data_IF_630525060325
#
_entry.id   IF_630525060325
#
_cell.length_a   1.000
_cell.length_b   1.000
_cell.length_c   1.000
_cell.angle_alpha   90.00
_cell.angle_beta   90.00
_cell.angle_gamma   90.00
#
_symmetry.space_group_name_H-M   'P 1'
#
loop_
_entity.id
_entity.type
_entity.pdbx_description
1 polymer ?
#
# COMPACT_ATOMS: atom_id res chain seq x y z
N UNK A 1 -4.48 0.67 2.27
CA UNK A 1 -2.57 1.48 3.00
C UNK A 1 -2.86 0.30 3.94
N UNK A 2 -3.21 -0.15 4.75
CA UNK A 2 -2.74 -0.42 5.72
C UNK A 2 -1.71 -1.79 5.89
N UNK A 3 -2.13 -2.65 4.95
CA UNK A 3 -1.04 -4.23 4.52
C UNK A 3 -0.42 -4.02 3.79
N UNK A 4 0.16 -2.83 3.31
CA UNK A 4 1.48 -2.49 2.57
C UNK A 4 2.41 -1.72 3.65
N UNK A 5 2.09 -0.80 4.80
CA UNK A 5 3.01 -0.56 5.76
C UNK A 5 2.79 -1.46 6.88
N UNK A 6 2.08 -2.51 6.97
CA UNK A 6 2.74 -3.66 8.01
C UNK A 6 4.05 -4.46 7.80
N UNK A 7 3.70 -5.01 6.10
CA UNK A 7 4.42 -5.54 5.51
C UNK A 7 6.18 -4.61 5.30
N UNK A 8 6.18 -3.76 5.47
CA UNK A 8 7.42 -3.06 5.40
C UNK A 8 7.83 -2.54 6.79
N UNK A 9 7.17 -2.41 8.24
CA UNK A 9 7.66 -1.93 9.07
C UNK A 9 8.83 -2.43 8.98
N UNK A 10 9.03 -3.82 9.57
CA UNK A 10 9.93 -4.68 9.74
C UNK A 10 11.00 -4.48 8.54
N UNK A 11 10.98 -3.98 7.47
CA UNK A 11 11.96 -3.98 6.43
C UNK A 11 12.67 -2.61 6.26
N UNK A 12 12.02 -1.59 6.77
CA UNK A 12 12.82 -0.24 6.73
C UNK A 12 12.94 0.39 7.92
N UNK A 13 14.61 0.62 8.01
CA UNK A 13 14.76 1.02 9.15
C UNK A 13 14.90 3.07 9.20
N UNK A 14 14.67 3.53 9.95
CA UNK A 14 14.79 5.01 10.00
C UNK A 14 15.85 5.55 9.39
N UNK A 15 16.64 6.43 8.94
CA UNK A 15 17.98 7.38 8.11
C UNK A 15 18.80 7.10 9.19
N UNK A 16 18.46 8.05 10.28
CA UNK A 16 19.07 8.35 11.52
C UNK A 16 19.57 7.34 12.28
N UNK A 17 19.14 5.74 11.79
CA UNK A 17 19.74 4.75 12.76
C UNK A 17 20.95 4.23 11.63
N UNK A 18 21.07 4.29 10.41
CA UNK A 18 21.83 3.99 9.97
C UNK A 18 23.04 4.50 9.39
N UNK A 19 24.51 4.61 9.66
CA UNK A 19 25.54 4.51 8.87
C UNK A 19 25.70 4.52 7.38
N UNK A 20 24.95 4.13 6.99
CA UNK A 20 25.25 3.81 5.10
C UNK A 20 23.51 3.34 5.17
N UNK A 21 23.21 4.21 3.67
CA UNK A 21 21.43 3.84 3.54
C UNK A 21 20.87 2.48 3.22
N UNK A 22 21.86 1.68 2.48
CA UNK A 22 21.29 0.66 1.37
C UNK A 22 20.26 0.60 0.97
N UNK A 23 20.28 1.60 0.31
CA UNK A 23 18.41 1.74 -0.73
C UNK A 23 18.52 0.56 -1.61
N UNK A 24 19.03 -0.48 -2.08
CA UNK A 24 18.81 -1.54 -2.32
C UNK A 24 17.57 -3.03 -1.60
N UNK A 25 17.66 -2.56 0.19
CA UNK A 25 17.39 -3.24 1.07
C UNK A 25 15.97 -3.60 0.49
N UNK A 26 15.79 -5.11 0.74
CA UNK A 26 14.25 -5.71 0.34
C UNK A 26 13.84 -5.30 -1.49
N UNK A 27 14.94 -5.06 -2.14
CA UNK A 27 14.39 -5.05 -3.42
C UNK A 27 15.85 -6.22 -4.09
N UNK A 28 16.81 -5.92 -3.70
CA UNK A 28 17.90 -6.95 -3.82
C UNK A 28 17.91 -8.69 -3.64
N UNK A 29 18.03 -9.11 -4.68
CA UNK A 29 17.43 -10.50 -4.56
C UNK A 29 19.20 -11.16 -5.16
N UNK A 30 19.18 -12.77 -4.35
CA UNK A 30 20.21 -13.47 -5.13
C UNK A 30 20.30 -13.49 -6.47
N UNK A 31 20.37 -13.69 -7.49
CA UNK A 31 20.55 -14.65 -8.66
C UNK A 31 20.46 -16.48 -9.15
N UNK A 32 21.18 -16.61 -7.55
CA UNK A 32 21.51 -18.33 -7.67
C UNK A 32 20.11 -18.88 -6.59
N UNK A 33 20.33 -18.43 -5.48
CA UNK A 33 18.92 -19.07 -4.43
C UNK A 33 17.57 -18.20 -4.33
N UNK A 34 17.65 -17.50 -5.28
CA UNK A 34 16.45 -16.62 -4.45
C UNK A 34 16.00 -15.45 -3.35
N UNK A 35 17.38 -15.70 -2.52
CA UNK A 35 16.96 -14.88 -1.24
C UNK A 35 17.29 -13.76 -1.15
N UNK A 36 16.55 -12.68 -0.83
CA UNK A 36 16.92 -11.25 0.00
C UNK A 36 18.04 -10.93 0.35
N UNK A 37 19.03 -9.78 -0.21
CA UNK A 37 20.02 -9.46 0.59
C UNK A 37 19.75 -8.31 1.15
N UNK A 38 20.92 -8.20 2.10
CA UNK A 38 20.51 -7.51 3.71
C UNK A 38 22.10 -6.45 3.30
N UNK A 39 21.72 -5.26 3.81
CA UNK A 39 22.92 -4.68 4.39
C UNK A 39 23.65 -5.07 5.13
N UNK A 40 24.97 -5.03 4.91
CA UNK A 40 26.11 -5.63 6.23
C UNK A 40 27.48 -4.80 6.18
N UNK A 41 27.60 -4.13 7.04
CA UNK A 41 29.35 -3.79 7.33
C UNK A 41 30.54 -4.25 7.97
N UNK A 42 31.41 -4.56 7.38
CA UNK A 42 33.07 -5.04 7.98
C UNK A 42 33.68 -3.79 8.10
N UNK A 43 34.34 -4.15 9.35
CA UNK A 43 35.81 -3.19 9.70
C UNK A 43 36.96 -3.22 9.12
N UNK A 44 37.49 -2.80 8.37
CA UNK A 44 38.91 -2.47 7.74
C UNK A 44 39.79 -2.70 8.76
N UNK A 45 41.29 -2.03 8.66
CA UNK A 45 41.98 -1.41 9.51
C UNK A 45 41.48 0.13 9.44
N UNK A 46 41.59 0.26 8.53
CA UNK A 46 41.35 2.31 8.35
C UNK A 46 39.94 2.66 8.14
N UNK A 47 38.86 1.90 7.25
CA UNK A 47 37.63 2.32 6.75
C UNK A 47 36.52 0.97 7.37
N UNK A 48 35.46 1.68 6.96
CA UNK A 48 34.38 0.54 7.46
C UNK A 48 33.91 0.47 5.61
N UNK A 49 33.51 -1.05 5.65
CA UNK A 49 33.27 -1.43 4.43
C UNK A 49 31.94 -2.20 4.22
N UNK A 50 30.53 -1.97 3.28
CA UNK A 50 29.62 -1.34 2.67
C UNK A 50 28.94 -3.20 2.14
N UNK A 51 28.26 -3.89 1.88
CA UNK A 51 27.89 -4.83 1.22
C UNK A 51 26.44 -5.56 1.51
N UNK A 52 26.25 -5.62 0.46
CA UNK A 52 24.91 -6.79 0.08
C UNK A 52 25.02 -7.94 0.17
N UNK A 53 24.59 -8.88 1.33
CA UNK A 53 25.17 -10.34 1.60
C UNK A 53 23.84 -10.89 1.83
N UNK A 54 23.77 -12.20 1.68
CA UNK A 54 22.28 -13.11 2.59
C UNK A 54 22.26 -13.37 4.10
N UNK A 55 21.26 -13.28 4.39
CA UNK A 55 20.69 -13.18 5.77
C UNK A 55 21.74 -14.59 6.07
N UNK A 56 22.48 -14.20 7.82
CA UNK A 56 23.40 -14.87 8.54
C UNK A 56 21.78 -16.01 9.22
N UNK A 57 21.95 -17.18 8.36
CA UNK A 57 21.19 -18.29 9.31
C UNK A 57 21.60 -18.85 10.35
N UNK A 58 21.48 -18.34 11.90
CA UNK A 58 22.08 -18.92 12.84
C UNK A 58 21.89 -20.46 13.04
N UNK A 59 21.05 -21.18 12.31
CA UNK A 59 21.32 -22.67 11.99
C UNK A 59 21.88 -23.66 10.86
N UNK A 60 23.13 -23.44 11.11
CA UNK A 60 24.40 -23.79 10.31
C UNK A 60 24.68 -24.69 11.92
N UNK A 61 24.27 -25.97 12.11
CA UNK A 61 25.02 -26.64 13.00
C UNK A 61 26.29 -27.00 12.28
N UNK A 62 27.45 -26.87 12.95
CA UNK A 62 28.83 -26.43 12.36
C UNK A 62 29.41 -25.62 11.86
N UNK A 63 28.81 -24.16 11.55
CA UNK A 63 29.39 -23.40 11.23
C UNK A 63 29.77 -22.73 10.01
N UNK A 64 29.19 -23.52 8.84
CA UNK A 64 29.41 -23.48 7.75
C UNK A 64 27.85 -22.41 7.25
N UNK A 65 28.63 -21.42 6.03
CA UNK A 65 27.15 -20.46 5.62
C UNK A 65 26.43 -21.81 4.81
N UNK A 66 24.79 -21.68 5.56
CA UNK A 66 23.77 -22.05 4.59
C UNK A 66 23.80 -21.95 3.15
N UNK A 67 23.99 -21.27 2.61
CA UNK A 67 24.20 -20.26 0.97
C UNK A 67 25.54 -20.85 0.73
N UNK A 68 26.08 -22.06 -0.59
CA UNK A 68 26.96 -21.83 -1.15
C UNK A 68 27.06 -21.02 -2.19
N UNK A 69 26.16 -20.16 -2.32
CA UNK A 69 26.57 -19.06 -3.66
C UNK A 69 27.83 -18.97 -4.01
N UNK A 70 27.39 -18.50 -5.63
CA UNK A 70 29.11 -17.90 -6.39
C UNK A 70 29.39 -16.82 -5.23
N UNK A 71 28.47 -15.92 -5.40
CA UNK A 71 28.49 -14.69 -4.70
C UNK A 71 28.16 -14.19 -3.56
N UNK A 72 28.95 -14.07 -2.26
CA UNK A 72 28.80 -14.57 -1.53
C UNK A 72 28.36 -12.88 -0.58
N UNK A 73 29.04 -11.91 -1.60
CA UNK A 73 29.43 -10.24 -1.02
C UNK A 73 29.30 -9.16 -2.02
N UNK A 74 28.25 -8.71 -2.41
CA UNK A 74 28.12 -6.92 -3.16
C UNK A 74 28.96 -6.20 -2.43
N UNK A 75 29.34 -5.57 -3.29
CA UNK A 75 30.15 -4.48 -2.52
C UNK A 75 28.84 -3.71 -3.08
N UNK A 76 28.45 -2.60 -1.74
CA UNK A 76 27.17 -1.93 -1.99
C UNK A 76 27.52 -0.46 -2.78
N UNK A 77 28.09 0.02 -2.74
CA UNK A 77 28.91 1.21 -3.17
C UNK A 77 28.76 1.11 -5.21
N UNK A 78 29.61 0.41 -5.43
CA UNK A 78 29.86 -0.01 -6.68
C UNK A 78 28.56 -0.93 -7.32
N UNK A 79 27.13 -1.51 -6.85
CA UNK A 79 26.50 -2.29 -7.30
C UNK A 79 25.38 -1.04 -7.00
N UNK A 80 25.31 0.19 -6.43
CA UNK A 80 24.27 1.36 -6.08
C UNK A 80 24.69 1.88 -7.73
N UNK A 81 25.68 2.56 -7.77
CA UNK A 81 26.56 3.01 -8.64
C UNK A 81 26.13 2.61 -10.39
N UNK A 82 26.27 1.06 -10.13
CA UNK A 82 25.67 0.46 -11.53
C UNK A 82 24.21 0.63 -11.92
N UNK A 83 23.45 0.65 -10.85
CA UNK A 83 21.94 0.62 -10.74
C UNK A 83 21.09 2.11 -10.99
N UNK A 84 22.45 2.74 -10.56
CA UNK A 84 21.64 3.97 -10.89
C UNK A 84 22.18 4.73 -12.68
N UNK A 85 23.17 3.85 -13.15
CA UNK A 85 23.68 4.35 -14.04
C UNK A 85 22.58 3.65 -15.36
N UNK A 86 22.31 2.58 -15.20
CA UNK A 86 21.03 1.84 -15.49
C UNK A 86 19.57 2.47 -15.64
N UNK A 87 19.35 3.56 -14.38
CA UNK A 87 18.23 3.90 -14.07
C UNK A 87 18.16 5.07 -15.47
N UNK A 88 19.78 5.62 -14.83
CA UNK A 88 19.89 6.39 -16.08
C UNK A 88 19.55 6.93 -17.54
N UNK A 89 19.99 5.74 -18.16
CA UNK A 89 20.06 4.99 -19.66
C UNK A 89 18.72 4.79 -19.47
N UNK A 90 17.61 3.96 -18.68
CA UNK A 90 16.01 3.97 -18.88
C UNK A 90 15.29 5.50 -18.66
N UNK A 91 15.65 6.11 -17.87
CA UNK A 91 15.10 7.48 -18.18
C UNK A 91 15.78 8.78 -19.36
N UNK A 92 16.79 8.10 -19.72
CA UNK A 92 17.10 8.82 -20.96
C UNK A 92 16.79 8.14 -22.24
N UNK A 93 15.99 7.54 -22.06
CA UNK A 93 15.41 6.96 -23.46
C UNK A 93 13.38 7.24 -23.38
N UNK A 94 13.01 8.11 -24.28
CA UNK A 94 11.66 8.31 -23.95
C UNK A 94 10.62 7.56 -24.14
N UNK A 95 11.14 6.19 -25.06
CA UNK A 95 10.18 5.33 -25.46
C UNK A 95 9.90 4.44 -24.24
N UNK A 96 11.19 4.26 -23.29
CA UNK A 96 10.75 3.33 -21.91
C UNK A 96 9.08 4.38 -21.41
N UNK A 97 9.49 5.28 -20.85
CA UNK A 97 8.91 6.60 -19.96
C UNK A 97 7.38 6.25 -20.71
N UNK A 98 7.07 6.68 -22.30
CA UNK A 98 5.79 6.10 -23.31
C UNK A 98 5.45 5.17 -22.53
N UNK A 99 6.45 4.21 -22.87
CA UNK A 99 5.61 2.55 -22.33
C UNK A 99 5.32 2.40 -20.79
N UNK A 100 5.80 2.94 -19.81
CA UNK A 100 5.77 2.78 -18.68
C UNK A 100 4.15 3.70 -18.65
N UNK A 101 4.15 4.97 -18.99
CA UNK A 101 3.06 5.66 -18.89
C UNK A 101 1.72 4.77 -19.40
N UNK A 102 1.70 4.21 -20.82
CA UNK A 102 1.08 3.30 -21.13
C UNK A 102 0.59 2.00 -20.34
N UNK A 103 1.22 1.66 -19.90
CA UNK A 103 1.08 0.30 -18.78
C UNK A 103 0.36 1.31 -17.42
N UNK A 104 0.76 2.06 -16.96
CA UNK A 104 0.15 2.98 -15.88
C UNK A 104 -1.75 3.25 -16.49
N UNK A 105 -2.06 3.61 -17.82
CA UNK A 105 -3.01 3.98 -18.21
C UNK A 105 -3.92 2.48 -18.66
N UNK A 106 -3.35 1.62 -18.81
CA UNK A 106 -4.09 0.06 -18.93
C UNK A 106 -4.11 -0.35 -17.77
N UNK A 107 -3.58 -0.29 -16.68
CA UNK A 107 -3.49 -0.80 -15.41
C UNK A 107 -4.75 0.14 -14.97
N UNK A 108 -4.84 1.59 -15.06
CA UNK A 108 -6.17 2.56 -14.26
C UNK A 108 -7.24 2.45 -14.92
N UNK A 109 -7.32 1.96 -16.23
CA UNK A 109 -8.32 1.04 -16.76
C UNK A 109 -9.15 0.07 -16.40
N UNK A 110 -8.19 -0.71 -15.89
CA UNK A 110 -9.30 -2.21 -15.54
C UNK A 110 -9.27 -1.93 -14.22
N UNK A 111 -9.08 -0.97 -13.14
CA UNK A 111 -9.31 -0.87 -12.14
C UNK A 111 -10.69 0.47 -12.06
N UNK A 112 -10.98 1.16 -12.75
CA UNK A 112 -11.59 1.69 -12.93
C UNK A 112 -13.12 1.36 -13.00
N UNK A 113 -13.69 0.27 -13.73
CA UNK A 113 -15.05 -0.17 -13.16
C UNK A 113 -15.47 -0.65 -12.10
N UNK A 114 -14.35 -0.82 -11.33
CA UNK A 114 -15.09 -1.50 -9.74
C UNK A 114 -14.88 -0.33 -8.98
N UNK A 115 -14.31 1.28 -9.15
CA UNK A 115 -14.58 1.91 -8.35
C UNK A 115 -15.65 2.48 -8.60
N UNK A 116 -16.22 2.93 -10.01
CA UNK A 116 -17.43 3.34 -10.57
C UNK A 116 -18.39 2.68 -10.05
N UNK A 117 -18.19 1.11 -10.17
CA UNK A 117 -19.55 0.31 -9.64
C UNK A 117 -19.61 0.28 -7.70
N UNK A 118 -18.70 0.73 -7.31
CA UNK A 118 -18.90 1.02 -5.77
C UNK A 118 -19.35 2.19 -5.54
N UNK A 119 -18.87 2.91 -6.42
CA UNK A 119 -19.47 4.55 -5.70
C UNK A 119 -21.12 4.33 -6.34
N UNK A 120 -21.64 3.88 -7.56
CA UNK A 120 -23.19 4.14 -7.69
C UNK A 120 -23.76 3.08 -6.70
N UNK A 121 -23.32 1.61 -6.54
CA UNK A 121 -24.06 0.75 -5.16
C UNK A 121 -23.96 1.94 -3.86
N UNK A 122 -22.61 2.47 -3.69
CA UNK A 122 -22.92 3.48 -2.19
C UNK A 122 -23.71 4.39 -2.57
N UNK A 123 -24.15 5.06 -3.40
CA UNK A 123 -25.09 6.13 -3.93
C UNK A 123 -26.29 5.52 -4.04
N UNK A 124 -27.02 4.26 -4.73
CA UNK A 124 -28.18 4.02 -4.65
C UNK A 124 -28.79 3.55 -2.96
N UNK A 125 -27.63 3.17 -1.93
CA UNK A 125 -27.91 2.57 -1.27
C UNK A 125 -28.63 3.87 -0.06
N UNK A 126 -27.62 4.77 -0.44
CA UNK A 126 -27.90 6.37 0.19
C UNK A 126 -29.39 6.57 -0.21
N UNK A 127 -30.05 6.66 -1.35
CA UNK A 127 -31.06 7.09 -1.85
C UNK A 127 -31.87 6.21 -1.47
N UNK A 128 -31.74 5.05 -1.59
CA UNK A 128 -32.68 4.16 -0.46
C UNK A 128 -33.17 4.32 0.77
N UNK A 129 -31.63 4.90 1.87
CA UNK A 129 -32.37 5.25 3.04
C UNK A 129 -33.03 6.26 3.23
N UNK A 130 -32.71 7.55 2.62
CA UNK A 130 -33.08 8.86 2.36
C UNK A 130 -34.41 8.61 1.92
N UNK A 131 -35.02 7.51 1.05
CA UNK A 131 -36.27 7.46 0.57
C UNK A 131 -37.34 6.74 2.12
N UNK A 132 -36.57 5.93 2.88
CA UNK A 132 -36.24 5.28 3.89
C UNK A 132 -37.42 6.52 5.26
N UNK A 133 -36.22 7.48 5.06
CA UNK A 133 -36.19 8.43 6.14
C UNK A 133 -37.60 9.19 6.12
N UNK A 134 -37.75 9.74 4.42
CA UNK A 134 -38.68 10.45 4.57
C UNK A 134 -40.42 9.96 3.93
N UNK A 135 -40.12 8.37 3.90
CA UNK A 135 -41.31 7.54 4.37
C UNK A 135 -41.84 7.67 5.59
N UNK A 136 -41.09 7.32 6.72
CA UNK A 136 -40.86 7.55 8.11
C UNK A 136 -41.69 8.83 8.84
N UNK A 137 -40.93 10.15 7.75
CA UNK A 137 -41.23 11.32 8.52
C UNK A 137 -42.45 11.55 8.29
N UNK A 138 -42.95 11.36 6.77
CA UNK A 138 -44.79 11.09 5.95
C UNK A 138 -45.56 10.24 7.19
N UNK A 139 -45.14 9.27 7.18
CA UNK A 139 -46.32 8.70 8.67
C UNK A 139 -46.07 9.25 9.96
N UNK A 140 -45.16 9.94 10.52
CA UNK A 140 -45.33 10.97 11.81
C UNK A 140 -45.96 12.20 11.12
N UNK A 141 -46.07 12.35 10.27
CA UNK A 141 -47.19 13.31 9.83
C UNK A 141 -48.72 13.02 9.83
N UNK A 142 -48.87 12.12 9.72
CA UNK A 142 -50.13 11.79 9.97
C UNK A 142 -50.26 10.90 11.03
N UNK A 143 -50.28 10.70 11.93
CA UNK A 143 -49.66 10.22 13.49
C UNK A 143 -50.98 10.79 14.33
N UNK A 144 -51.66 9.71 14.41
CA UNK A 144 -52.94 10.90 15.50
C UNK A 144 -52.53 10.82 16.71
N UNK A 145 -52.92 11.90 17.17
CA UNK A 145 -52.16 12.74 18.73
C UNK A 145 -52.22 11.68 19.89
N UNK A 146 -52.96 10.77 20.12
CA UNK A 146 -53.05 9.52 21.28
C UNK A 146 -52.06 8.58 20.70
N UNK A 147 -51.07 7.96 20.01
CA UNK A 147 -50.37 7.17 19.49
C UNK A 147 -49.11 7.50 19.51
N UNK A 148 -47.99 7.20 20.43
CA UNK A 148 -46.51 7.29 20.50
C UNK A 148 -45.82 7.23 19.25
N UNK A 149 -45.11 8.88 19.42
CA UNK A 149 -44.14 8.44 18.42
C UNK A 149 -42.61 8.07 18.50
N UNK A 150 -42.11 8.02 19.84
CA UNK A 150 -40.91 7.14 20.42
C UNK A 150 -40.43 6.07 19.31
N UNK A 151 -41.09 5.29 18.70
CA UNK A 151 -40.55 4.16 18.38
C UNK A 151 -40.12 4.72 17.01
N UNK A 152 -40.65 5.81 16.45
CA UNK A 152 -40.00 6.33 14.70
C UNK A 152 -39.12 7.21 14.82
N UNK A 153 -39.08 7.57 16.33
CA UNK A 153 -37.69 8.60 16.61
C UNK A 153 -36.28 7.43 16.43
N UNK A 154 -36.54 6.76 17.61
CA UNK A 154 -35.43 5.59 17.71
C UNK A 154 -35.09 4.87 16.05
N UNK A 155 -35.78 4.76 15.24
CA UNK A 155 -35.29 4.31 14.10
C UNK A 155 -35.14 5.67 12.83
N UNK A 156 -35.55 6.69 13.34
CA UNK A 156 -34.77 7.90 12.54
C UNK A 156 -33.40 8.13 12.92
N UNK A 157 -33.33 7.86 14.17
CA UNK A 157 -31.91 7.81 14.64
C UNK A 157 -30.53 7.26 14.21
N UNK A 158 -31.38 5.43 14.06
CA UNK A 158 -30.75 4.32 13.33
C UNK A 158 -30.23 4.63 12.01
N UNK A 159 -31.06 5.15 11.13
CA UNK A 159 -30.90 5.28 9.93
C UNK A 159 -30.24 7.26 9.50
N UNK A 160 -30.05 7.65 10.63
CA UNK A 160 -29.47 8.93 10.33
C UNK A 160 -28.14 8.39 10.55
N UNK A 161 -27.62 7.50 11.22
CA UNK A 161 -26.40 7.33 11.31
C UNK A 161 -25.72 6.18 10.34
N UNK A 162 -26.50 5.15 10.01
CA UNK A 162 -26.11 4.62 8.51
C UNK A 162 -26.26 5.42 7.06
N UNK A 163 -26.91 6.66 6.98
CA UNK A 163 -26.70 7.70 6.29
C UNK A 163 -25.30 8.37 6.50
N UNK A 164 -25.06 8.97 7.63
CA UNK A 164 -23.80 9.31 7.84
C UNK A 164 -22.54 8.56 7.06
N UNK A 165 -22.47 7.20 7.68
CA UNK A 165 -21.46 6.27 7.43
C UNK A 165 -21.46 6.09 6.02
N UNK A 166 -22.47 5.47 5.63
CA UNK A 166 -22.35 5.42 3.89
C UNK A 166 -22.01 7.04 2.93
N UNK A 167 -22.12 8.01 3.49
CA UNK A 167 -21.82 9.20 2.98
C UNK A 167 -20.10 9.62 3.12
N UNK A 168 -20.30 9.58 4.57
CA UNK A 168 -18.03 8.98 4.75
C UNK A 168 -17.71 8.07 3.45
N UNK A 169 -18.32 6.73 3.84
CA UNK A 169 -17.88 5.58 2.83
C UNK A 169 -17.82 6.26 0.98
N UNK A 170 -18.51 6.72 0.61
CA UNK A 170 -18.88 7.48 -0.61
C UNK A 170 -17.98 8.60 -1.15
N UNK A 171 -17.64 9.41 0.23
CA UNK A 171 -16.43 10.73 -0.09
C UNK A 171 -15.07 10.14 -0.17
N UNK A 172 -15.12 8.59 0.78
CA UNK A 172 -13.73 7.83 0.37
C UNK A 172 -13.30 7.55 -0.70
N UNK A 173 -14.61 6.61 -1.47
CA UNK A 173 -14.47 6.36 -2.67
C UNK A 173 -14.41 7.05 -3.82
N UNK A 174 -15.02 8.63 -3.72
CA UNK A 174 -14.61 9.89 -4.93
C UNK A 174 -13.11 9.95 -4.53
N UNK A 175 -12.57 9.78 -3.26
CA UNK A 175 -11.19 10.72 -3.05
C UNK A 175 -10.13 10.12 -3.45
N UNK A 176 -10.39 8.49 -4.13
CA UNK A 176 -9.76 7.21 -4.26
C UNK A 176 -9.66 7.29 -5.62
N UNK A 177 -10.72 7.82 -6.44
CA UNK A 177 -11.12 8.17 -8.15
C UNK A 177 -10.10 8.99 -8.51
N UNK A 178 -10.00 10.04 -7.58
CA UNK A 178 -9.28 11.46 -8.23
C UNK A 178 -7.68 11.93 -7.50
N UNK A 179 -7.11 10.97 -6.73
CA UNK A 179 -5.60 10.67 -6.65
C UNK A 179 -4.99 10.45 -8.07
N UNK A 180 -4.09 11.27 -8.28
CA UNK A 180 -3.61 11.11 -10.05
C UNK A 180 -2.62 9.99 -10.03
#
# INVERSE_FOLDING_TARGET
MQRKLQANKRKYKPDFWKTYPYPLTGIAVCGECGLSLNGKSAHGKTKKFYYYDHPRTLRAQAGAPVHKCRIQRLRAPRVEEMVIASLKKILSTPEWVNKAVEIYHKERLKNKPVVVHGLKLASDELKALERKQNNLIGRIAELPPKVSAKPFYKQLELIQVQIEEKSRLKENLQAQSFKP
#
